data_IF_525517836803
#
_entry.id   IF_525517836803
#
_cell.length_a   1.000
_cell.length_b   1.000
_cell.length_c   1.000
_cell.angle_alpha   90.00
_cell.angle_beta   90.00
_cell.angle_gamma   90.00
#
_symmetry.space_group_name_H-M   'P 1'
#
loop_
_entity.id
_entity.type
_entity.pdbx_description
1 polymer ?
#
# COMPACT_ATOMS: atom_id res chain seq x y z
N UNK A 1 27.15 6.35 11.63
CA UNK A 1 27.64 4.92 10.71
C UNK A 1 28.66 4.25 11.47
N UNK A 2 28.64 3.54 12.59
CA UNK A 2 29.45 2.89 13.43
C UNK A 2 28.98 1.64 14.27
N UNK A 3 27.94 0.99 13.27
CA UNK A 3 27.35 -0.24 14.34
C UNK A 3 28.69 -1.18 14.74
N UNK A 4 28.04 -2.09 15.71
CA UNK A 4 28.95 -2.88 16.63
C UNK A 4 29.72 -3.82 15.25
N UNK A 5 30.86 -4.15 15.77
CA UNK A 5 31.75 -5.09 14.99
C UNK A 5 31.73 -6.82 15.04
N UNK A 6 32.19 -7.77 14.51
CA UNK A 6 32.47 -8.98 15.03
C UNK A 6 33.42 -8.91 15.61
N UNK A 7 33.08 -9.42 17.22
CA UNK A 7 34.18 -9.88 18.58
C UNK A 7 33.40 -8.66 19.61
N UNK A 8 32.48 -7.52 19.34
CA UNK A 8 31.84 -6.70 20.42
C UNK A 8 30.75 -7.36 21.20
N UNK A 9 30.66 -6.95 22.46
CA UNK A 9 29.52 -7.61 23.42
C UNK A 9 28.34 -7.94 22.65
N UNK A 10 27.50 -6.61 22.05
CA UNK A 10 26.68 -6.50 21.42
C UNK A 10 26.71 -6.72 19.86
N UNK A 11 27.48 -7.63 19.25
CA UNK A 11 27.26 -7.71 18.05
C UNK A 11 26.62 -8.82 17.37
N UNK A 12 26.33 -9.91 18.34
CA UNK A 12 25.27 -10.66 17.66
C UNK A 12 23.92 -10.42 17.84
N UNK A 13 23.41 -9.74 18.96
CA UNK A 13 22.26 -9.35 19.17
C UNK A 13 21.74 -8.01 18.50
N UNK A 14 22.67 -7.71 18.15
CA UNK A 14 22.44 -6.09 17.31
C UNK A 14 22.39 -6.78 16.03
N UNK A 15 23.22 -7.82 15.46
CA UNK A 15 23.14 -8.33 13.98
C UNK A 15 21.68 -9.00 13.85
N UNK A 16 21.33 -10.10 14.17
CA UNK A 16 20.07 -10.88 15.24
C UNK A 16 19.10 -9.80 14.84
N UNK A 17 18.82 -8.84 15.47
CA UNK A 17 17.81 -7.66 15.52
C UNK A 17 17.80 -7.43 14.38
N UNK A 18 18.56 -6.59 13.91
CA UNK A 18 18.56 -5.80 12.27
C UNK A 18 18.51 -7.16 11.46
N UNK A 19 18.82 -8.40 11.58
CA UNK A 19 18.14 -9.37 10.07
C UNK A 19 16.93 -9.44 10.22
N UNK A 20 16.30 -9.88 11.40
CA UNK A 20 15.19 -10.07 11.80
C UNK A 20 13.87 -8.79 11.66
N UNK A 21 14.46 -7.65 11.48
CA UNK A 21 13.91 -6.50 11.15
C UNK A 21 13.27 -6.28 9.76
N UNK A 22 14.61 -6.27 9.20
CA UNK A 22 14.95 -6.41 7.47
C UNK A 22 13.94 -7.53 6.62
N UNK A 23 14.28 -8.92 7.17
CA UNK A 23 13.70 -10.06 6.74
C UNK A 23 12.24 -9.70 6.96
N UNK A 24 11.38 -9.43 8.33
CA UNK A 24 10.15 -8.92 8.16
C UNK A 24 9.87 -7.82 7.54
N UNK A 25 10.46 -6.85 7.45
CA UNK A 25 10.09 -5.78 6.01
C UNK A 25 9.73 -6.02 4.97
N UNK A 26 10.71 -7.07 4.62
CA UNK A 26 10.76 -7.73 2.99
C UNK A 26 9.48 -8.87 2.81
N UNK A 27 9.07 -9.17 3.74
CA UNK A 27 8.26 -10.41 3.83
C UNK A 27 6.78 -9.73 3.94
N UNK A 28 6.94 -8.82 4.62
CA UNK A 28 5.41 -7.58 4.80
C UNK A 28 4.91 -7.11 3.41
N UNK A 29 6.57 -6.44 2.93
CA UNK A 29 5.87 -6.06 1.63
C UNK A 29 6.06 -6.92 0.52
N UNK A 30 6.09 -8.67 0.38
CA UNK A 30 6.18 -9.40 -0.72
C UNK A 30 4.17 -9.64 -0.25
N UNK A 31 3.79 -10.00 1.21
CA UNK A 31 2.78 -9.65 1.18
C UNK A 31 1.44 -8.65 0.84
N UNK A 32 2.08 -7.47 0.74
CA UNK A 32 1.38 -6.55 0.38
C UNK A 32 1.19 -6.55 -1.34
N UNK A 33 2.44 -6.44 -2.16
CA UNK A 33 2.40 -6.67 -3.35
C UNK A 33 1.49 -7.59 -3.95
N UNK A 34 2.26 -8.59 -3.24
CA UNK A 34 1.41 -10.03 -3.87
C UNK A 34 -0.44 -9.62 -3.80
N UNK A 35 -0.84 -9.41 -2.66
CA UNK A 35 -2.05 -8.81 -2.46
C UNK A 35 -2.64 -7.93 -3.47
N UNK A 36 -2.06 -6.54 -3.40
CA UNK A 36 -2.43 -5.75 -4.71
C UNK A 36 -2.11 -6.18 -6.12
N UNK A 37 -1.58 -7.29 -6.68
CA UNK A 37 -1.57 -7.46 -7.69
C UNK A 37 -2.62 -8.86 -8.16
N UNK A 38 -3.05 -9.28 -7.18
CA UNK A 38 -4.52 -10.02 -7.14
C UNK A 38 -5.92 -9.01 -7.14
N UNK A 39 -5.77 -8.22 -6.96
CA UNK A 39 -6.85 -6.95 -7.32
C UNK A 39 -7.34 -6.63 -8.61
N UNK A 40 -8.45 -6.54 -8.82
CA UNK A 40 -8.89 -5.79 -10.24
C UNK A 40 -8.55 -4.81 -10.54
N UNK A 41 -7.62 -4.25 -12.00
CA UNK A 41 -7.59 -3.30 -12.15
C UNK A 41 -6.55 -2.92 -11.52
N UNK A 42 -5.68 -3.56 -10.51
CA UNK A 42 -4.79 -2.88 -9.73
C UNK A 42 -3.16 -4.16 -10.37
N UNK A 43 -2.01 -2.94 -10.85
CA UNK A 43 -1.18 -3.42 -10.88
C UNK A 43 0.03 -2.47 -10.08
N UNK A 44 1.04 -3.57 -9.00
CA UNK A 44 1.53 -2.98 -8.17
C UNK A 44 3.01 -3.84 -8.31
N UNK A 45 4.11 -2.63 -8.15
CA UNK A 45 5.46 -3.09 -8.43
C UNK A 45 5.88 -3.52 -7.31
N UNK A 46 7.58 -4.26 -7.91
CA UNK A 46 8.20 -4.72 -6.75
C UNK A 46 9.08 -3.67 -5.86
N UNK A 47 8.38 -3.98 -4.44
CA UNK A 47 9.17 -2.79 -3.71
C UNK A 47 11.11 -3.46 -3.78
N UNK A 48 11.77 -2.80 -4.16
CA UNK A 48 13.21 -2.93 -4.13
C UNK A 48 13.76 -3.17 -3.25
N UNK A 49 13.23 -2.00 -2.16
CA UNK A 49 13.49 -1.09 -0.83
C UNK A 49 12.75 -0.46 -0.11
N UNK A 50 13.15 0.49 0.73
CA UNK A 50 12.17 1.98 1.65
C UNK A 50 11.03 0.86 2.24
N UNK A 51 10.12 1.47 2.27
CA UNK A 51 9.01 1.13 3.37
C UNK A 51 7.62 1.83 3.02
N UNK A 52 7.14 1.55 0.91
CA UNK A 52 6.32 2.03 0.50
C UNK A 52 5.81 0.94 -0.93
N UNK A 53 4.79 0.83 -0.50
CA UNK A 53 4.08 0.45 -1.73
C UNK A 53 3.56 1.58 -2.79
N UNK A 54 3.35 1.45 -4.15
CA UNK A 54 2.80 2.42 -4.91
C UNK A 54 1.84 1.76 -6.08
N UNK A 55 1.07 1.38 -6.27
CA UNK A 55 -0.11 0.69 -6.53
C UNK A 55 -0.84 1.49 -7.68
N UNK A 56 -0.74 1.10 -9.14
CA UNK A 56 -1.61 1.59 -9.95
C UNK A 56 -2.96 1.30 -9.88
N UNK A 57 -3.80 1.86 -9.91
CA UNK A 57 -5.54 1.33 -9.74
C UNK A 57 -5.88 2.00 -10.97
N UNK A 58 -6.38 1.50 -12.44
CA UNK A 58 -7.73 1.42 -13.35
C UNK A 58 -9.05 1.73 -12.51
N UNK A 59 -9.30 2.36 -12.10
CA UNK A 59 -10.48 3.23 -11.58
C UNK A 59 -11.73 3.32 -12.79
N UNK A 60 -13.00 3.06 -12.53
CA UNK A 60 -13.73 2.92 -13.45
C UNK A 60 -14.08 4.82 -14.16
N UNK A 61 -14.68 4.92 -15.06
CA UNK A 61 -15.02 6.02 -15.81
C UNK A 61 -15.80 6.87 -14.55
N UNK A 62 -16.96 6.24 -14.18
CA UNK A 62 -18.18 6.05 -13.30
C UNK A 62 -17.66 6.66 -12.31
N UNK A 63 -16.40 6.07 -11.27
CA UNK A 63 -15.63 6.67 -10.87
C UNK A 63 -15.26 7.78 -10.30
N UNK A 64 -14.21 8.23 -11.82
CA UNK A 64 -14.00 9.21 -12.02
C UNK A 64 -14.83 10.49 -12.09
N UNK A 65 -16.24 10.31 -12.55
CA UNK A 65 -17.02 11.32 -12.63
C UNK A 65 -17.61 11.62 -11.50
N UNK A 66 -17.78 10.36 -9.83
CA UNK A 66 -18.20 10.96 -9.03
C UNK A 66 -17.21 11.94 -8.34
N UNK A 67 -16.00 11.51 -8.60
CA UNK A 67 -14.99 11.75 -8.03
C UNK A 67 -14.93 13.47 -8.21
N UNK A 68 -15.09 13.70 -10.03
CA UNK A 68 -15.15 15.24 -10.50
C UNK A 68 -16.76 15.64 -9.92
N UNK A 69 -17.55 15.05 -9.58
CA UNK A 69 -18.79 16.04 -9.14
C UNK A 69 -18.82 16.46 -7.67
N UNK A 70 -17.96 15.64 -6.90
CA UNK A 70 -17.37 15.98 -5.75
C UNK A 70 -16.06 17.12 -5.27
N UNK A 71 -15.74 17.67 -6.69
CA UNK A 71 -14.81 18.42 -6.79
C UNK A 71 -12.88 17.80 -6.01
N UNK A 72 -12.57 16.75 -6.42
CA UNK A 72 -11.51 15.99 -5.79
C UNK A 72 -10.80 15.31 -6.81
N UNK A 73 -9.98 14.41 -6.58
CA UNK A 73 -8.75 13.89 -8.15
C UNK A 73 -9.48 12.75 -7.43
N UNK A 74 -9.46 11.27 -8.51
CA UNK A 74 -10.24 10.11 -8.64
C UNK A 74 -8.99 9.20 -7.52
N UNK A 75 -8.08 9.22 -7.37
CA UNK A 75 -7.16 8.75 -6.55
C UNK A 75 -7.50 9.16 -4.74
N UNK A 76 -8.08 10.65 -4.58
CA UNK A 76 -7.93 10.93 -3.31
C UNK A 76 -9.90 10.55 -2.80
N UNK A 77 -10.60 10.64 -4.16
CA UNK A 77 -11.68 9.89 -4.45
C UNK A 77 -11.72 8.67 -3.25
N UNK A 78 -10.85 7.68 -3.85
CA UNK A 78 -10.37 5.78 -3.56
C UNK A 78 -10.10 6.12 -2.01
N UNK A 79 -9.07 6.96 -2.52
CA UNK A 79 -8.38 6.63 -0.45
C UNK A 79 -9.25 7.55 0.43
N UNK A 80 -10.11 7.99 0.37
CA UNK A 80 -11.48 8.84 1.87
C UNK A 80 -12.21 7.61 1.58
N UNK A 81 -12.65 6.79 0.35
CA UNK A 81 -13.77 5.75 0.35
C UNK A 81 -13.24 4.43 1.16
N UNK A 82 -12.10 4.49 1.25
CA UNK A 82 -11.31 3.27 1.84
C UNK A 82 -11.06 3.43 3.35
N UNK A 83 -10.62 4.90 3.71
CA UNK A 83 -10.59 5.54 5.03
C UNK A 83 -11.94 4.97 5.51
N UNK A 84 -13.09 5.79 5.32
CA UNK A 84 -14.29 5.60 5.65
C UNK A 84 -15.04 4.27 5.66
N UNK A 85 -14.69 3.52 4.93
CA UNK A 85 -15.16 1.62 4.83
C UNK A 85 -14.57 0.90 5.62
N UNK A 86 -12.96 1.50 6.07
CA UNK A 86 -12.26 0.02 6.64
C UNK A 86 -11.59 0.60 7.88
N UNK A 87 -11.27 1.76 8.08
CA UNK A 87 -9.92 3.13 8.95
C UNK A 87 -8.43 2.65 8.29
N UNK A 88 -8.20 2.30 7.16
CA UNK A 88 -7.43 2.04 6.33
C UNK A 88 -6.96 3.55 6.20
N UNK A 89 -5.60 4.18 6.43
CA UNK A 89 -5.24 5.72 5.77
C UNK A 89 -4.24 5.12 4.35
N UNK A 90 -4.21 5.06 3.30
CA UNK A 90 -3.64 5.37 2.00
C UNK A 90 -3.33 7.18 2.00
N UNK A 91 -2.05 7.38 1.08
CA UNK A 91 -2.30 8.49 0.59
C UNK A 91 -2.26 8.62 -0.65
N UNK A 92 -3.20 9.37 -1.48
CA UNK A 92 -3.42 9.39 -2.77
C UNK A 92 -2.70 10.06 -3.71
N UNK A 93 -2.25 9.44 -4.87
CA UNK A 93 -1.24 9.71 -6.07
C UNK A 93 -0.61 11.24 -6.42
N UNK A 94 -1.97 11.84 -6.37
CA UNK A 94 -2.35 13.51 -6.87
C UNK A 94 -1.28 13.81 -6.22
N UNK A 95 -0.83 14.01 -4.52
CA UNK A 95 -0.17 14.89 -4.13
C UNK A 95 1.86 14.10 -3.96
N UNK A 96 2.13 13.41 -4.95
CA UNK A 96 3.50 12.95 -5.48
C UNK A 96 3.68 13.20 -6.61
N UNK A 97 2.77 13.68 -7.73
CA UNK A 97 3.44 13.79 -9.18
C UNK A 97 2.88 12.36 -9.40
N UNK A 98 2.33 12.27 -10.75
CA UNK A 98 1.57 11.42 -11.42
C UNK A 98 1.60 11.31 -12.79
N UNK A 99 1.55 10.55 -13.85
CA UNK A 99 1.23 10.73 -15.35
C UNK A 99 0.19 10.96 -15.57
N UNK A 100 -0.49 12.03 -16.07
CA UNK A 100 -1.88 12.62 -16.84
C UNK A 100 -2.50 10.71 -17.35
N UNK A 101 -3.80 10.94 -16.50
CA UNK A 101 -4.73 9.60 -16.53
C UNK A 101 -4.52 8.66 -15.89
N UNK A 102 -3.41 8.01 -15.11
CA UNK A 102 -3.45 7.56 -14.21
C UNK A 102 -3.52 7.69 -13.07
N UNK A 103 -3.71 6.59 -11.65
CA UNK A 103 -4.08 6.52 -10.24
C UNK A 103 -3.63 5.90 -9.51
N UNK A 104 -2.79 6.66 -8.41
CA UNK A 104 -1.86 5.94 -7.54
C UNK A 104 -2.14 6.04 -5.93
N UNK A 105 -1.72 5.08 -4.96
CA UNK A 105 -1.96 5.56 -4.15
C UNK A 105 -0.75 5.12 -2.99
N UNK A 106 -0.19 5.48 -2.26
CA UNK A 106 1.19 4.89 -1.47
C UNK A 106 0.48 4.32 -0.47
N UNK A 107 1.20 3.15 -0.13
CA UNK A 107 0.63 2.04 1.18
C UNK A 107 2.17 2.25 1.93
N UNK A 108 2.05 1.63 3.32
CA UNK A 108 2.89 1.82 3.94
C UNK A 108 3.12 0.30 4.17
N UNK A 109 4.36 -0.76 4.43
CA UNK A 109 5.15 -1.86 4.66
C UNK A 109 5.08 -2.20 6.49
N UNK A 110 4.76 -0.99 6.94
CA UNK A 110 4.94 -0.53 8.22
C UNK A 110 3.88 -1.49 9.32
N UNK A 111 3.00 -1.73 9.10
CA UNK A 111 2.19 -2.38 10.11
C UNK A 111 3.09 -3.79 10.41
N UNK A 112 2.42 -4.27 11.85
CA UNK A 112 2.48 -5.39 12.41
C UNK A 112 2.80 -6.28 11.11
N UNK A 113 3.44 -7.23 11.35
CA UNK A 113 3.32 -8.50 10.31
C UNK A 113 1.98 -9.44 10.59
N UNK A 114 1.54 -9.70 11.64
CA UNK A 114 0.26 -10.99 12.24
C UNK A 114 -0.82 -9.72 12.04
N UNK A 115 -0.81 -8.84 11.33
CA UNK A 115 -2.15 -8.02 11.07
C UNK A 115 -2.08 -7.67 9.55
N UNK A 116 -1.10 -7.92 8.75
CA UNK A 116 -1.07 -7.70 7.58
C UNK A 116 -2.13 -8.45 6.75
N UNK A 117 -2.53 -9.61 6.77
CA UNK A 117 -3.80 -10.00 6.62
C UNK A 117 -5.08 -9.75 7.22
N UNK A 118 -5.23 -9.28 8.00
CA UNK A 118 -6.64 -8.29 8.45
C UNK A 118 -6.64 -7.04 7.35
N UNK A 119 -5.29 -6.80 7.51
CA UNK A 119 -5.24 -5.40 6.44
C UNK A 119 -5.85 -5.61 4.89
N UNK A 120 -5.21 -6.47 4.72
CA UNK A 120 -5.38 -7.25 3.11
C UNK A 120 -6.85 -7.93 3.19
N UNK A 121 -7.46 -8.03 3.76
CA UNK A 121 -8.58 -8.94 3.56
C UNK A 121 -9.65 -7.88 3.23
N UNK A 122 -9.65 -6.96 4.57
CA UNK A 122 -10.17 -5.31 4.60
C UNK A 122 -10.29 -4.25 3.40
N UNK A 123 -9.12 -4.38 2.57
CA UNK A 123 -8.92 -3.93 1.65
C UNK A 123 -9.54 -4.69 0.40
N UNK A 124 -9.29 -5.86 0.41
CA UNK A 124 -10.02 -6.50 -0.66
C UNK A 124 -11.18 -6.34 -0.88
N UNK A 125 -11.75 -6.81 0.48
CA UNK A 125 -13.31 -6.54 0.55
C UNK A 125 -13.99 -4.99 -0.14
N UNK A 126 -13.21 -4.44 0.23
CA UNK A 126 -13.66 -2.92 0.31
C UNK A 126 -13.31 -2.52 -1.38
N UNK A 127 -12.54 -3.16 -1.74
CA UNK A 127 -12.18 -2.99 -3.35
C UNK A 127 -12.65 -3.59 -4.30
N UNK A 128 -13.56 -4.67 -4.07
CA UNK A 128 -14.38 -5.43 -4.94
C UNK A 128 -15.52 -4.65 -4.57
N UNK A 129 -16.29 -4.18 -3.49
CA UNK A 129 -17.52 -3.56 -3.48
C UNK A 129 -17.22 -2.84 -4.05
N UNK A 130 -16.43 -1.24 -4.38
CA UNK A 130 -16.02 -0.49 -4.46
C UNK A 130 -15.98 -0.54 -6.26
N UNK A 131 -15.49 -1.32 -7.15
CA UNK A 131 -15.31 -1.81 -8.18
C UNK A 131 -17.18 -1.99 -8.70
N UNK A 132 -17.36 -3.41 -8.09
CA UNK A 132 -18.72 -3.38 -8.28
C UNK A 132 -20.03 -2.12 -8.23
N UNK A 133 -19.72 -0.98 -7.27
CA UNK A 133 -20.44 0.17 -7.43
C UNK A 133 -20.17 1.31 -8.45
N UNK A 134 -19.09 0.92 -9.51
CA UNK A 134 -18.82 1.72 -10.39
C UNK A 134 -18.24 1.20 -11.58
N UNK A 135 -18.72 -0.50 -11.71
CA UNK A 135 -18.41 -1.07 -12.92
C UNK A 135 -19.16 -0.55 -14.13
N UNK A 136 -20.40 0.05 -14.17
CA UNK A 136 -20.64 0.67 -15.71
C UNK A 136 -20.38 2.08 -15.65
#
# INVERSE_FOLDING_TARGET
>A
MSPPKVGDESYESFSAEKDGILSSLARRAKTLEDAFNTLEGVTCNKAEGAMYLFPCISLPEKAIKAAEAVKTTPDNFYCRRLLNATGIVFVPGSGFRQAPGTWHCRCTILPQEDKIPAVVSRLTEFHRSFMEEFRE
#
